data_IF_060229499750
#
_entry.id   IF_060229499750
#
_cell.length_a   1.000
_cell.length_b   1.000
_cell.length_c   1.000
_cell.angle_alpha   90.00
_cell.angle_beta   90.00
_cell.angle_gamma   90.00
#
_symmetry.space_group_name_H-M   'P 1'
#
loop_
_entity.id
_entity.type
_entity.pdbx_description
1 polymer ?
#
# COMPACT_ATOMS: atom_id res chain seq x y z
N UNK A 1 -39.12 -47.40 0.76
CA UNK A 1 -38.60 -46.41 -0.24
C UNK A 1 -38.01 -44.86 -0.17
N UNK A 2 -39.02 -44.17 0.84
CA UNK A 2 -38.86 -43.24 1.17
C UNK A 2 -38.48 -42.26 2.23
N UNK A 3 -38.02 -43.02 3.09
CA UNK A 3 -37.22 -42.50 4.42
C UNK A 3 -35.38 -42.83 4.09
N UNK A 4 -35.28 -43.23 3.23
CA UNK A 4 -33.94 -43.55 3.02
C UNK A 4 -33.25 -42.19 2.37
N UNK A 5 -34.25 -41.65 1.27
CA UNK A 5 -33.92 -40.11 0.39
C UNK A 5 -33.57 -39.15 1.19
N UNK A 6 -34.74 -39.30 2.22
CA UNK A 6 -34.73 -37.75 3.02
C UNK A 6 -33.65 -37.91 4.44
N UNK A 7 -32.65 -39.13 4.23
CA UNK A 7 -31.39 -39.29 5.08
C UNK A 7 -30.11 -38.65 4.44
N UNK A 8 -30.23 -39.35 3.00
CA UNK A 8 -29.00 -39.14 2.27
C UNK A 8 -29.22 -37.42 2.21
N UNK A 9 -30.12 -36.95 1.86
CA UNK A 9 -30.40 -35.93 1.53
C UNK A 9 -29.82 -34.68 2.64
N UNK A 10 -30.32 -35.07 4.03
CA UNK A 10 -29.80 -34.22 5.41
C UNK A 10 -28.75 -34.14 5.56
N UNK A 11 -27.61 -35.49 5.18
CA UNK A 11 -25.97 -35.73 5.56
C UNK A 11 -25.47 -35.31 4.14
N UNK A 12 -26.12 -35.40 3.35
CA UNK A 12 -25.27 -34.15 1.78
C UNK A 12 -25.38 -32.39 2.39
N UNK A 13 -26.85 -31.93 3.39
CA UNK A 13 -26.43 -30.32 3.50
C UNK A 13 -25.39 -30.71 4.53
N UNK A 14 -25.65 -31.49 5.89
CA UNK A 14 -24.72 -31.33 6.56
C UNK A 14 -23.29 -31.35 6.18
N UNK A 15 -22.78 -31.84 5.06
CA UNK A 15 -21.78 -31.51 4.38
C UNK A 15 -21.05 -30.50 3.77
N UNK A 16 -22.12 -30.04 3.47
CA UNK A 16 -21.75 -28.41 2.64
C UNK A 16 -21.84 -27.42 3.72
N UNK A 17 -22.16 -27.87 4.88
CA UNK A 17 -22.30 -26.66 5.84
C UNK A 17 -20.95 -27.00 6.80
N UNK A 18 -20.36 -27.87 6.86
CA UNK A 18 -18.97 -28.24 7.74
C UNK A 18 -17.66 -27.36 6.53
N UNK A 19 -18.10 -26.72 5.56
CA UNK A 19 -16.80 -26.30 4.54
C UNK A 19 -16.61 -24.82 4.87
N UNK A 20 -17.38 -24.07 5.66
CA UNK A 20 -17.26 -22.49 6.22
C UNK A 20 -16.38 -22.68 7.15
N UNK A 21 -15.04 -22.47 6.62
CA UNK A 21 -14.11 -22.10 7.62
C UNK A 21 -13.89 -20.76 7.77
N UNK A 22 -14.68 -20.09 8.56
CA UNK A 22 -14.46 -19.03 9.20
C UNK A 22 -12.95 -18.87 9.68
N UNK A 23 -11.73 -18.53 9.14
CA UNK A 23 -10.89 -17.79 9.86
C UNK A 23 -11.17 -16.86 10.45
N UNK A 24 -11.51 -16.88 11.52
CA UNK A 24 -12.14 -15.95 12.78
C UNK A 24 -9.79 -15.81 12.70
N UNK A 25 -9.31 -14.37 12.14
CA UNK A 25 -8.11 -13.89 12.49
C UNK A 25 -8.02 -14.14 14.08
N UNK A 26 -6.55 -14.24 14.29
CA UNK A 26 -6.16 -14.51 15.59
C UNK A 26 -6.56 -13.64 16.57
N UNK A 27 -6.93 -12.59 15.77
CA UNK A 27 -6.98 -11.25 17.01
C UNK A 27 -8.51 -10.93 16.98
N UNK A 28 -9.17 -11.00 18.16
CA UNK A 28 -10.75 -10.75 18.12
C UNK A 28 -10.93 -9.21 17.70
N UNK A 29 -10.17 -8.43 18.33
CA UNK A 29 -10.14 -7.29 18.26
C UNK A 29 -9.80 -5.52 17.90
N UNK A 30 -8.84 -6.52 16.78
CA UNK A 30 -7.95 -5.59 15.93
C UNK A 30 -7.69 -6.48 14.62
N UNK A 31 -7.27 -5.69 13.60
CA UNK A 31 -6.65 -6.70 12.18
C UNK A 31 -5.16 -5.61 12.55
N UNK A 32 -4.43 -6.88 12.35
CA UNK A 32 -2.67 -6.55 11.61
C UNK A 32 -2.26 -6.36 10.18
N UNK A 33 -1.81 -4.72 10.12
CA UNK A 33 -1.91 -4.41 9.17
C UNK A 33 -0.47 -4.08 8.83
N UNK A 34 0.82 -4.67 7.53
CA UNK A 34 2.26 -4.91 7.73
C UNK A 34 2.07 -3.61 6.81
N UNK A 35 3.51 -2.21 6.77
CA UNK A 35 3.69 -1.43 5.76
C UNK A 35 5.21 -2.29 5.12
N UNK A 36 5.13 -2.38 3.85
CA UNK A 36 6.32 -2.28 3.01
C UNK A 36 7.04 -1.49 2.46
N UNK A 37 8.21 -0.92 2.62
CA UNK A 37 8.95 0.20 1.80
C UNK A 37 9.03 -0.45 0.21
N UNK A 38 9.26 0.29 -0.62
CA UNK A 38 9.17 -0.01 -2.03
C UNK A 38 10.36 -0.48 -2.36
N UNK A 39 11.50 -0.64 -1.47
CA UNK A 39 13.00 -1.45 -1.91
C UNK A 39 12.72 -2.62 -1.28
N UNK A 40 11.74 -3.29 -0.39
CA UNK A 40 11.39 -4.62 0.16
C UNK A 40 10.52 -5.38 -0.90
N UNK A 41 9.40 -4.17 -1.32
CA UNK A 41 8.52 -4.68 -2.68
C UNK A 41 8.94 -4.90 -4.25
N UNK A 42 9.94 -3.97 -4.42
CA UNK A 42 10.81 -4.39 -5.10
C UNK A 42 11.58 -5.82 -5.48
N UNK A 43 11.57 -6.46 -4.19
CA UNK A 43 12.95 -7.29 -4.08
C UNK A 43 12.09 -8.63 -4.29
N UNK A 44 10.19 -8.49 -4.01
CA UNK A 44 9.37 -9.40 -4.44
C UNK A 44 9.07 -9.75 -5.66
N UNK A 45 9.49 -9.75 -6.71
CA UNK A 45 9.82 -10.15 -8.10
C UNK A 45 10.92 -11.30 -7.78
N UNK A 46 11.59 -11.38 -7.09
CA UNK A 46 11.69 -12.72 -6.62
C UNK A 46 10.86 -13.58 -5.84
N UNK A 47 10.27 -14.70 -6.12
CA UNK A 47 9.35 -15.25 -5.14
C UNK A 47 10.21 -16.01 -4.76
N UNK A 48 11.58 -16.69 -4.53
CA UNK A 48 11.79 -17.52 -3.44
C UNK A 48 12.18 -16.20 -2.18
N UNK A 49 12.30 -15.66 -2.95
CA UNK A 49 12.72 -14.24 -1.15
C UNK A 49 11.38 -14.40 -0.64
N UNK A 50 10.39 -13.30 -1.33
CA UNK A 50 9.31 -13.59 -0.52
C UNK A 50 8.27 -14.26 -0.43
N UNK A 51 8.63 -15.92 -0.88
CA UNK A 51 7.95 -17.02 0.07
C UNK A 51 8.69 -16.86 1.32
N UNK A 52 10.10 -17.16 1.11
CA UNK A 52 10.88 -17.40 2.52
C UNK A 52 11.14 -16.71 3.62
N UNK A 53 10.93 -14.81 2.94
CA UNK A 53 10.88 -14.09 3.97
C UNK A 53 8.96 -14.02 4.81
N UNK A 54 7.77 -14.33 3.76
CA UNK A 54 6.84 -14.71 4.18
C UNK A 54 6.43 -15.85 5.46
N UNK A 55 7.22 -16.77 5.03
CA UNK A 55 7.42 -17.92 6.29
C UNK A 55 7.89 -17.35 6.89
N UNK A 56 8.87 -16.64 7.76
CA UNK A 56 9.17 -16.00 8.56
C UNK A 56 8.41 -14.96 9.52
N UNK A 57 7.61 -14.55 8.64
CA UNK A 57 6.61 -13.33 9.13
C UNK A 57 5.29 -13.91 9.69
N UNK A 58 5.00 -14.69 9.12
CA UNK A 58 3.50 -15.26 9.31
C UNK A 58 3.35 -16.72 10.29
N UNK A 59 4.76 -17.08 10.73
CA UNK A 59 4.84 -17.86 12.19
C UNK A 59 5.05 -16.92 12.60
N UNK A 60 5.27 -15.42 13.48
CA UNK A 60 5.16 -14.40 14.21
C UNK A 60 4.00 -13.77 14.21
N UNK A 61 3.29 -13.43 13.08
CA UNK A 61 2.10 -12.66 13.12
C UNK A 61 1.26 -13.33 11.96
N UNK A 62 -0.53 -13.13 12.84
CA UNK A 62 -1.71 -13.32 11.37
C UNK A 62 -1.71 -11.96 10.96
N UNK A 63 -1.70 -11.74 9.68
CA UNK A 63 -1.39 -10.56 8.86
C UNK A 63 -2.96 -10.44 8.18
N UNK A 64 -3.99 -9.42 8.53
CA UNK A 64 -5.04 -9.55 7.86
C UNK A 64 -4.94 -8.44 6.62
N UNK A 65 -3.50 -7.31 6.30
CA UNK A 65 -3.93 -6.89 5.07
C UNK A 65 -2.26 -6.25 5.18
N UNK A 66 -1.84 -6.24 4.07
CA UNK A 66 -0.27 -5.87 3.70
C UNK A 66 -0.59 -4.50 2.60
N UNK A 67 0.23 -2.88 3.17
CA UNK A 67 0.45 -2.12 2.54
C UNK A 67 1.86 -2.45 1.67
N UNK A 68 1.56 -2.52 0.02
CA UNK A 68 2.95 -2.85 -0.71
C UNK A 68 3.58 -1.06 -0.78
N UNK A 69 4.31 -0.25 -0.55
CA UNK A 69 4.94 0.77 -1.40
C UNK A 69 5.13 0.97 -2.80
N UNK A 70 4.58 2.07 -3.44
CA UNK A 70 5.14 1.87 -4.83
C UNK A 70 6.37 2.73 -5.61
N UNK A 71 6.18 3.44 -4.37
CA UNK A 71 7.31 4.70 -4.81
C UNK A 71 8.58 5.14 -3.31
N UNK A 72 9.51 5.13 -3.51
CA UNK A 72 10.43 6.13 -2.29
C UNK A 72 11.38 6.05 -3.45
N UNK A 73 12.27 7.08 -2.86
CA UNK A 73 13.68 7.57 -3.49
C UNK A 73 14.25 7.61 -4.71
N UNK A 74 12.57 7.96 -5.56
CA UNK A 74 12.28 7.88 -7.32
C UNK A 74 12.65 6.02 -7.51
N UNK A 75 12.58 5.25 -6.70
CA UNK A 75 11.81 4.25 -6.95
C UNK A 75 10.77 4.20 -7.03
N UNK A 76 10.57 3.75 -8.03
CA UNK A 76 9.05 2.94 -8.65
C UNK A 76 9.31 1.52 -8.80
N UNK A 77 8.21 1.04 -8.15
CA UNK A 77 7.86 -0.49 -8.20
C UNK A 77 7.21 -0.95 -9.36
N UNK A 78 7.45 -1.61 -10.41
CA UNK A 78 6.74 -2.27 -11.56
C UNK A 78 5.76 -2.37 -11.71
N UNK A 79 4.66 -2.57 -12.51
CA UNK A 79 3.60 -3.22 -12.88
C UNK A 79 3.50 -4.86 -12.20
N UNK A 80 4.26 -5.59 -13.02
CA UNK A 80 4.65 -6.66 -13.38
C UNK A 80 4.75 -7.60 -11.55
N UNK A 81 5.72 -6.43 -10.92
CA UNK A 81 5.88 -7.04 -9.43
C UNK A 81 4.98 -6.55 -8.77
N UNK A 82 4.12 -5.31 -8.83
CA UNK A 82 3.49 -5.06 -7.89
C UNK A 82 1.93 -6.40 -8.17
N UNK A 83 1.80 -6.76 -9.55
CA UNK A 83 0.58 -7.74 -9.76
C UNK A 83 1.43 -9.33 -9.59
N UNK A 84 2.17 -9.57 -9.01
CA UNK A 84 2.50 -10.85 -8.42
C UNK A 84 2.26 -10.48 -6.80
N UNK A 85 3.26 -9.98 -6.57
CA UNK A 85 3.09 -9.41 -4.87
C UNK A 85 1.69 -9.62 -4.63
N UNK A 86 0.60 -8.92 -5.16
CA UNK A 86 -0.70 -9.00 -4.85
C UNK A 86 -1.26 -10.62 -5.16
N UNK A 87 -1.31 -10.87 -5.98
CA UNK A 87 -1.40 -12.32 -6.37
C UNK A 87 -1.05 -13.67 -5.57
N UNK A 88 -0.04 -13.02 -4.90
CA UNK A 88 0.53 -13.94 -4.27
C UNK A 88 -0.28 -13.70 -2.51
N UNK A 89 -0.33 -12.53 -2.05
CA UNK A 89 -0.96 -12.41 -0.53
C UNK A 89 -2.63 -12.46 -0.80
N UNK A 90 -3.23 -12.40 -1.95
CA UNK A 90 -4.55 -12.76 -2.15
C UNK A 90 -4.36 -14.24 -2.39
N UNK A 91 -4.10 -15.06 -2.83
CA UNK A 91 -3.79 -16.33 -2.70
C UNK A 91 -4.24 -16.90 -0.85
N UNK A 92 -3.40 -15.95 0.25
CA UNK A 92 -3.33 -16.76 1.45
C UNK A 92 -4.21 -15.70 2.16
N UNK A 93 -5.56 -15.64 1.69
CA UNK A 93 -6.40 -14.17 2.25
C UNK A 93 -6.46 -13.42 2.99
N UNK A 94 -4.85 -12.46 2.35
CA UNK A 94 -4.65 -11.20 3.15
C UNK A 94 -4.65 -10.31 1.79
N UNK A 95 -5.87 -9.11 2.64
CA UNK A 95 -5.74 -8.05 1.66
C UNK A 95 -4.76 -7.16 1.44
N UNK A 96 -4.35 -6.61 0.00
CA UNK A 96 -3.38 -5.71 -0.50
C UNK A 96 -4.06 -4.13 -0.40
N UNK A 97 -3.24 -2.94 0.04
CA UNK A 97 -3.64 -1.89 -0.38
C UNK A 97 -1.84 -1.19 -0.95
N UNK A 98 -1.99 -0.03 -1.19
CA UNK A 98 -0.91 0.55 -1.61
C UNK A 98 -0.44 1.83 -0.62
N UNK A 99 1.21 1.95 -0.97
CA UNK A 99 1.77 2.90 -0.44
C UNK A 99 2.85 3.81 -0.75
N UNK A 100 2.97 5.37 -0.74
CA UNK A 100 3.24 6.32 -1.17
C UNK A 100 4.30 6.70 -0.46
N UNK A 101 5.56 6.81 -0.57
CA UNK A 101 6.51 8.20 0.63
C UNK A 101 7.39 8.81 -1.01
N UNK A 102 6.83 10.32 -0.37
CA UNK A 102 7.21 11.38 -1.97
C UNK A 102 8.66 11.66 -1.40
N UNK A 103 9.46 10.88 -1.12
CA UNK A 103 10.77 11.29 -1.17
C UNK A 103 11.82 11.48 -2.42
N UNK A 104 12.92 12.16 -2.19
CA UNK A 104 13.64 11.79 -3.84
C UNK A 104 14.85 11.24 -3.55
N UNK A 105 15.49 11.53 -1.78
CA UNK A 105 16.54 10.92 -1.42
C UNK A 105 16.18 10.93 0.22
N UNK A 106 16.00 10.18 0.74
CA UNK A 106 16.63 9.53 2.23
C UNK A 106 18.03 10.42 2.81
N UNK A 107 18.72 9.38 2.11
CA UNK A 107 20.23 9.93 2.85
C UNK A 107 20.48 11.64 2.56
N UNK A 108 19.54 12.53 1.77
CA UNK A 108 19.80 13.89 1.60
C UNK A 108 18.62 14.86 2.58
N UNK A 109 19.05 13.97 4.06
CA UNK A 109 17.99 14.71 5.21
C UNK A 109 16.44 14.59 4.69
N UNK A 110 16.01 13.30 4.03
CA UNK A 110 15.31 13.17 3.46
C UNK A 110 14.35 14.30 2.40
N UNK A 111 14.91 14.41 1.84
CA UNK A 111 15.22 15.27 0.44
C UNK A 111 13.27 15.06 -0.07
N UNK A 112 12.53 15.86 -0.70
CA UNK A 112 11.09 15.86 -0.81
C UNK A 112 10.98 16.58 -2.21
N UNK A 113 9.83 16.62 -2.73
CA UNK A 113 9.23 17.18 -3.75
C UNK A 113 9.30 18.70 -3.27
N UNK A 114 9.53 19.72 -4.22
CA UNK A 114 8.94 20.91 -4.31
C UNK A 114 7.62 21.26 -5.05
N UNK A 115 6.43 21.54 -4.50
CA UNK A 115 5.21 21.73 -5.27
C UNK A 115 5.13 23.05 -6.23
N UNK A 116 6.55 23.56 -6.06
CA UNK A 116 6.03 24.87 -6.79
C UNK A 116 7.53 24.71 -7.94
N UNK A 117 7.86 23.56 -8.31
CA UNK A 117 8.52 22.87 -9.23
C UNK A 117 7.46 22.09 -10.52
N UNK A 118 7.24 22.53 -11.18
CA UNK A 118 5.84 22.25 -12.14
C UNK A 118 6.66 20.49 -12.70
N UNK A 119 7.89 20.15 -12.92
CA UNK A 119 8.11 19.36 -12.85
C UNK A 119 8.09 18.36 -11.75
N UNK A 120 8.09 18.52 -10.99
CA UNK A 120 7.97 17.76 -9.93
C UNK A 120 6.61 17.25 -9.00
N UNK A 121 5.79 18.42 -9.57
CA UNK A 121 4.22 18.43 -9.32
C UNK A 121 3.68 17.73 -10.27
N UNK A 122 4.14 17.22 -11.32
CA UNK A 122 3.86 16.13 -12.61
C UNK A 122 4.59 14.83 -12.18
N UNK A 123 5.60 14.98 -11.41
CA UNK A 123 6.10 13.48 -10.58
C UNK A 123 5.34 13.22 -9.48
N UNK A 124 4.97 13.38 -9.11
CA UNK A 124 3.95 13.50 -7.62
C UNK A 124 2.80 13.16 -7.96
N UNK A 125 1.92 13.75 -9.38
CA UNK A 125 0.75 13.18 -9.96
C UNK A 125 0.92 11.72 -10.38
N UNK A 126 2.26 12.03 -11.18
CA UNK A 126 2.17 10.77 -12.09
C UNK A 126 2.36 9.35 -10.97
N UNK A 127 3.43 9.29 -10.01
CA UNK A 127 3.57 8.54 -8.61
C UNK A 127 1.69 8.08 -8.68
N UNK A 128 1.46 8.81 -8.24
CA UNK A 128 -0.08 8.94 -7.59
C UNK A 128 -1.18 7.96 -8.74
N UNK A 129 -1.01 8.04 -9.69
CA UNK A 129 -1.79 7.68 -10.86
C UNK A 129 -1.62 6.38 -11.36
N UNK A 130 -0.10 6.10 -10.98
CA UNK A 130 0.79 4.76 -10.70
C UNK A 130 0.04 3.76 -9.71
N UNK A 131 0.21 4.21 -8.66
CA UNK A 131 -0.07 3.87 -7.54
C UNK A 131 -2.02 3.43 -7.25
N UNK A 132 -2.96 4.31 -7.75
CA UNK A 132 -4.36 4.52 -7.73
C UNK A 132 -4.19 3.31 -8.92
N UNK A 133 -3.55 3.23 -9.83
CA UNK A 133 -3.55 1.85 -11.32
C UNK A 133 -4.17 0.53 -10.58
N UNK A 134 -3.27 0.80 -9.31
CA UNK A 134 -3.09 -0.59 -8.96
C UNK A 134 -3.80 -0.92 -7.35
N UNK A 135 -3.99 -0.11 -7.28
CA UNK A 135 -4.89 -0.25 -5.53
C UNK A 135 -6.17 1.21 -5.37
N UNK A 136 -7.29 0.17 -4.48
CA UNK A 136 -8.21 0.79 -4.70
C UNK A 136 -8.17 1.89 -3.28
N UNK A 137 -6.94 1.55 -2.06
CA UNK A 137 -6.87 2.01 -1.10
C UNK A 137 -5.22 2.42 -0.95
N UNK A 138 -4.69 3.19 -0.59
CA UNK A 138 -3.41 3.77 0.05
C UNK A 138 -3.36 4.48 0.67
N UNK A 139 -2.20 4.49 1.68
CA UNK A 139 -1.33 5.35 2.55
C UNK A 139 -0.32 6.41 1.88
N UNK A 140 -0.89 7.46 1.88
CA UNK A 140 0.09 8.98 2.03
C UNK A 140 1.24 8.85 3.12
N UNK A 141 2.24 8.72 2.87
CA UNK A 141 3.46 8.71 4.49
C UNK A 141 3.54 10.27 4.51
N UNK A 142 4.32 10.68 5.45
CA UNK A 142 4.35 12.13 6.46
C UNK A 142 4.91 12.72 5.14
N UNK A 143 6.11 12.24 4.11
CA UNK A 143 6.61 12.99 3.26
C UNK A 143 6.18 13.13 2.23
N UNK A 144 4.57 13.72 1.72
CA UNK A 144 3.44 14.50 1.21
C UNK A 144 3.57 15.66 1.57
N UNK A 145 3.97 16.22 3.14
CA UNK A 145 4.31 17.77 3.39
C UNK A 145 5.98 17.94 3.39
N UNK A 146 5.69 18.51 2.10
CA UNK A 146 7.00 19.28 1.78
C UNK A 146 7.75 19.77 2.94
N UNK A 147 9.37 19.51 2.84
CA UNK A 147 9.90 20.12 3.79
C UNK A 147 11.23 21.18 2.59
N UNK A 148 10.71 21.34 1.37
CA UNK A 148 11.51 22.16 0.36
C UNK A 148 11.32 23.76 0.64
N UNK A 149 12.42 24.22 0.58
CA UNK A 149 13.02 25.51 0.97
C UNK A 149 13.58 26.51 -0.56
N UNK A 150 13.68 25.52 -1.54
CA UNK A 150 14.40 26.22 -2.57
C UNK A 150 13.94 27.90 -3.27
N UNK A 151 14.55 28.37 -3.77
CA UNK A 151 14.32 29.91 -4.45
C UNK A 151 13.21 29.50 -4.86
N UNK A 152 13.27 28.51 -5.73
CA UNK A 152 11.21 28.46 -6.01
C UNK A 152 9.73 29.09 -5.23
N UNK A 153 10.65 27.96 -4.23
CA UNK A 153 9.92 28.11 -3.09
C UNK A 153 9.31 29.21 -2.43
N UNK A 154 10.66 29.71 -2.26
CA UNK A 154 10.54 31.34 -1.31
C UNK A 154 10.10 32.11 -2.40
N UNK A 155 10.17 32.10 -3.54
CA UNK A 155 9.82 33.46 -4.19
C UNK A 155 8.18 33.15 -4.40
N UNK A 156 7.61 31.85 -4.52
CA UNK A 156 6.53 31.04 -4.54
C UNK A 156 5.33 31.51 -2.84
N UNK A 157 5.91 31.51 -2.28
CA UNK A 157 5.67 31.35 -0.74
C UNK A 157 5.16 33.23 -0.54
N UNK A 158 6.09 34.03 -0.72
CA UNK A 158 6.19 35.45 -1.14
C UNK A 158 5.94 35.98 0.39
N UNK A 159 5.14 36.69 0.74
CA UNK A 159 4.86 37.36 2.23
C UNK A 159 4.08 36.49 3.23
N UNK A 160 3.19 35.32 2.59
CA UNK A 160 3.39 34.55 3.11
C UNK A 160 4.17 33.52 4.46
N UNK A 161 3.56 33.23 5.56
CA UNK A 161 4.16 32.34 6.70
C UNK A 161 4.09 31.08 5.56
N UNK A 162 5.12 30.19 6.59
CA UNK A 162 5.44 28.40 5.72
C UNK A 162 4.22 27.87 5.76
N UNK A 163 3.65 28.14 6.89
CA UNK A 163 2.18 27.24 7.12
C UNK A 163 1.03 27.59 6.28
N UNK A 164 0.74 28.53 5.95
CA UNK A 164 0.06 29.29 5.10
C UNK A 164 0.44 28.97 3.50
N UNK A 165 1.95 28.81 3.22
CA UNK A 165 1.82 28.75 1.91
C UNK A 165 1.93 26.85 1.98
N UNK A 166 2.89 26.47 2.32
CA UNK A 166 2.29 24.74 2.44
C UNK A 166 1.14 24.07 2.08
N UNK A 167 0.15 25.01 3.45
CA UNK A 167 -1.06 24.24 3.41
C UNK A 167 -2.19 24.55 2.10
N UNK A 168 -1.51 25.62 1.53
CA UNK A 168 -2.43 26.25 -0.02
C UNK A 168 -1.46 25.22 -1.07
N UNK A 169 -0.15 25.24 -0.87
CA UNK A 169 0.46 24.05 -1.89
C UNK A 169 -0.10 22.55 -2.00
N UNK A 170 -0.26 22.00 -0.69
CA UNK A 170 -0.87 20.80 -0.59
C UNK A 170 -2.10 20.72 -0.49
N UNK A 171 -3.02 21.64 -0.45
CA UNK A 171 -4.22 21.64 -0.69
C UNK A 171 -4.71 21.22 -2.43
N UNK A 172 -3.65 22.29 -2.78
CA UNK A 172 -3.80 22.01 -4.53
C UNK A 172 -3.34 20.57 -5.28
N UNK A 173 -1.78 20.34 -4.35
CA UNK A 173 -1.58 18.59 -4.77
C UNK A 173 -2.70 17.69 -4.71
N UNK A 174 -3.02 17.82 -3.18
CA UNK A 174 -4.51 16.89 -3.39
C UNK A 174 -5.42 16.97 -4.07
N UNK A 175 -5.82 17.91 -4.80
CA UNK A 175 -7.42 17.87 -5.69
C UNK A 175 -7.12 17.34 -7.20
N UNK A 176 -5.66 17.44 -7.16
CA UNK A 176 -5.25 17.03 -9.16
C UNK A 176 -5.43 15.49 -8.71
#
# INVERSE_FOLDING_TARGET
MKRTSKRILLLAILAIIGHITVTAGAYKSFKVSIYVRAYEVNKMKDIQWLDSTWNIISKQLDVDKIYLETHRDLLIVDDATLNQAKEYFHKKGIETAGGITYTIDESNSFETFCYSNPEHRKTVQEIAEHTAKHFDEFILDDFFFTSCKSDIEIKAKGDMSWTEYRLKVMTEAGRN
#
